data_IF_590708959924
#
_entry.id   IF_590708959924
#
_cell.length_a   1.000
_cell.length_b   1.000
_cell.length_c   1.000
_cell.angle_alpha   90.00
_cell.angle_beta   90.00
_cell.angle_gamma   90.00
#
_symmetry.space_group_name_H-M   'P 1'
#
loop_
_entity.id
_entity.type
_entity.pdbx_description
1 polymer ?
#
# COMPACT_ATOMS: atom_id res chain seq x y z
N UNK A 1 -0.99 -5.19 -19.10
CA UNK A 1 -0.93 -4.50 -17.88
C UNK A 1 -2.21 -5.48 -16.65
N UNK A 2 -1.38 -6.65 -15.58
CA UNK A 2 -2.48 -7.78 -15.79
C UNK A 2 -2.16 -7.47 -13.75
N UNK A 3 -3.66 -6.78 -13.52
CA UNK A 3 -4.08 -6.58 -11.81
C UNK A 3 -4.35 -8.02 -11.19
N UNK A 4 -3.54 -8.05 -10.12
CA UNK A 4 -3.53 -9.19 -9.05
C UNK A 4 -4.30 -8.76 -8.04
N UNK A 5 -5.52 -9.49 -7.62
CA UNK A 5 -6.68 -9.47 -6.67
C UNK A 5 -5.80 -9.53 -5.17
N UNK A 6 -5.60 -8.47 -4.29
CA UNK A 6 -5.03 -8.39 -2.81
C UNK A 6 -6.74 -9.16 -1.78
N UNK A 7 -7.82 -9.05 -2.61
CA UNK A 7 -8.90 -9.17 -1.69
C UNK A 7 -9.84 -8.00 -2.23
N UNK A 8 -11.17 -8.65 -1.35
CA UNK A 8 -11.91 -8.11 -1.55
C UNK A 8 -13.07 -7.76 -0.20
N UNK A 9 -13.43 -6.54 0.22
CA UNK A 9 -13.61 -6.25 1.29
C UNK A 9 -15.66 -5.59 1.31
N UNK A 10 -15.67 -5.74 2.33
CA UNK A 10 -17.65 -5.09 1.65
C UNK A 10 -17.23 -3.41 1.32
N UNK A 11 -15.99 -3.08 1.36
CA UNK A 11 -15.87 -1.88 0.92
C UNK A 11 -15.38 -1.86 -0.52
N UNK A 12 -14.89 -3.01 -0.96
CA UNK A 12 -14.61 -3.30 -2.18
C UNK A 12 -13.59 -3.87 -2.48
N UNK A 13 -13.04 -4.13 -3.89
CA UNK A 13 -12.00 -4.48 -4.50
C UNK A 13 -10.64 -4.27 -4.76
N UNK A 14 -9.83 -4.94 -3.97
CA UNK A 14 -8.38 -3.90 -4.05
C UNK A 14 -7.40 -4.83 -5.05
N UNK A 15 -6.81 -4.13 -5.66
CA UNK A 15 -6.00 -4.87 -6.63
C UNK A 15 -4.16 -4.36 -6.88
N UNK A 16 -3.31 -4.92 -7.08
CA UNK A 16 -1.85 -4.26 -7.27
C UNK A 16 -1.52 -5.11 -8.87
N UNK A 17 -0.68 -4.27 -9.63
CA UNK A 17 0.44 -4.55 -10.45
C UNK A 17 1.56 -5.01 -10.55
N UNK A 18 1.82 -6.47 -10.16
CA UNK A 18 3.30 -6.82 -10.05
C UNK A 18 4.33 -6.41 -11.23
N UNK A 19 4.17 -6.33 -11.88
CA UNK A 19 4.99 -6.43 -13.35
C UNK A 19 5.51 -4.53 -13.50
N UNK A 20 4.47 -3.96 -12.85
CA UNK A 20 5.21 -2.33 -12.92
C UNK A 20 5.26 -2.43 -11.80
N UNK A 21 5.90 -2.98 -10.76
CA UNK A 21 6.91 -3.42 -9.48
C UNK A 21 8.06 -2.67 -9.66
N UNK A 22 8.78 -1.63 -9.14
CA UNK A 22 9.89 -1.23 -9.47
C UNK A 22 10.75 -1.48 -7.81
N UNK A 23 11.91 -1.98 -7.91
CA UNK A 23 12.89 -2.26 -6.80
C UNK A 23 13.84 -1.42 -6.78
N UNK A 24 13.93 -0.68 -5.41
CA UNK A 24 15.57 0.16 -4.71
C UNK A 24 16.03 0.28 -3.94
N UNK A 25 16.88 -0.85 -4.06
CA UNK A 25 17.16 -1.30 -3.01
C UNK A 25 16.45 -2.18 -1.84
N UNK A 26 15.93 -1.67 -0.79
CA UNK A 26 14.72 -2.35 0.45
C UNK A 26 13.47 -1.57 0.00
N UNK A 27 13.78 -0.26 -0.73
CA UNK A 27 12.16 -0.08 -1.31
C UNK A 27 11.62 -0.41 -2.39
N UNK A 28 9.98 -0.80 -2.54
CA UNK A 28 9.70 -1.44 -3.72
C UNK A 28 8.28 -0.29 -4.17
N UNK A 29 8.36 0.49 -5.07
CA UNK A 29 7.15 0.75 -5.77
C UNK A 29 6.42 0.17 -6.54
N UNK A 30 5.34 0.51 -5.96
CA UNK A 30 4.06 -0.64 -6.82
C UNK A 30 2.66 0.13 -7.06
N UNK A 31 1.82 0.26 -7.78
CA UNK A 31 0.64 0.78 -8.43
C UNK A 31 -0.66 -0.52 -7.49
N UNK A 32 -1.63 0.33 -6.73
CA UNK A 32 -2.55 -0.53 -6.07
C UNK A 32 -3.47 0.17 -7.03
N UNK A 33 -4.73 -0.74 -6.73
CA UNK A 33 -6.13 -0.53 -7.84
C UNK A 33 -7.40 -0.63 -6.71
N UNK A 34 -8.08 0.28 -5.79
CA UNK A 34 -8.82 0.30 -5.33
C UNK A 34 -10.15 0.35 -6.25
N UNK A 35 -11.38 -0.66 -6.05
CA UNK A 35 -12.23 -0.50 -7.16
C UNK A 35 -13.67 -0.74 -5.77
N UNK A 36 -14.51 0.17 -5.41
CA UNK A 36 -15.62 0.06 -4.33
C UNK A 36 -17.09 -0.71 -5.04
N UNK A 37 -17.42 -1.31 -3.79
CA UNK A 37 -18.39 -1.81 -4.24
C UNK A 37 -19.58 -0.40 -3.96
N UNK A 38 -20.02 0.02 -5.42
CA UNK A 38 -20.72 1.14 -5.89
C UNK A 38 -21.75 1.07 -6.90
N UNK A 39 -22.98 1.52 -6.99
CA UNK A 39 -23.44 1.59 -7.67
C UNK A 39 -22.72 2.76 -9.16
N UNK A 40 -21.95 3.44 -8.72
CA UNK A 40 -21.14 4.61 -9.63
C UNK A 40 -19.47 3.78 -9.59
N UNK A 41 -19.02 3.21 -10.93
CA UNK A 41 -18.12 2.51 -11.30
C UNK A 41 -16.79 3.72 -10.92
N UNK A 42 -16.56 4.55 -9.43
CA UNK A 42 -15.63 5.21 -8.83
C UNK A 42 -14.27 3.94 -9.26
N UNK A 43 -13.30 4.06 -9.55
CA UNK A 43 -11.42 3.35 -8.83
C UNK A 43 -10.95 4.48 -8.70
N UNK A 44 -9.76 4.05 -7.76
CA UNK A 44 -8.53 4.99 -7.07
C UNK A 44 -7.59 3.92 -7.62
N UNK A 45 -6.47 4.62 -8.30
CA UNK A 45 -5.33 4.07 -8.96
C UNK A 45 -4.19 4.74 -8.02
N UNK A 46 -3.41 4.33 -7.11
CA UNK A 46 -2.57 4.98 -6.25
C UNK A 46 -1.02 4.53 -6.88
N UNK A 47 -0.27 5.32 -6.57
CA UNK A 47 1.59 4.70 -6.53
C UNK A 47 2.21 4.49 -5.25
N UNK A 48 2.53 3.49 -4.82
CA UNK A 48 2.51 3.36 -3.10
C UNK A 48 4.13 2.89 -3.16
N UNK A 49 5.31 3.56 -2.41
CA UNK A 49 5.80 2.52 -1.98
C UNK A 49 6.34 1.98 -0.32
N UNK A 50 7.07 0.64 -1.03
CA UNK A 50 6.94 -0.44 0.52
C UNK A 50 8.25 -0.34 0.70
N UNK A 51 8.76 -0.38 2.04
CA UNK A 51 10.06 -0.70 2.71
C UNK A 51 9.75 -1.58 3.16
N UNK A 52 10.94 -2.51 2.52
CA UNK A 52 10.53 -3.94 2.96
C UNK A 52 12.33 -4.21 4.29
N UNK A 53 12.56 -3.29 5.23
CA UNK A 53 13.49 -3.16 6.04
C UNK A 53 12.57 -2.64 7.21
N UNK A 54 11.73 -1.89 6.74
CA UNK A 54 10.57 -0.95 8.15
C UNK A 54 9.35 -1.37 7.63
N UNK A 55 8.54 -2.09 8.13
CA UNK A 55 7.38 -2.69 7.49
C UNK A 55 6.23 -1.41 7.60
N UNK A 56 6.12 -0.73 6.33
CA UNK A 56 5.52 0.19 5.91
C UNK A 56 5.47 0.65 4.58
N UNK A 57 4.30 1.63 4.47
CA UNK A 57 3.93 1.91 3.27
C UNK A 57 4.11 3.57 3.02
N UNK A 58 3.78 3.84 1.97
CA UNK A 58 3.78 5.35 1.59
C UNK A 58 3.29 5.14 0.50
N UNK A 59 2.43 6.21 0.32
CA UNK A 59 1.72 7.33 -0.90
C UNK A 59 2.33 7.82 -1.50
N UNK A 60 2.55 7.96 -2.97
CA UNK A 60 3.20 8.84 -3.74
C UNK A 60 3.11 9.61 -4.78
N UNK A 61 1.86 8.95 -5.14
CA UNK A 61 0.27 9.46 -6.38
C UNK A 61 -0.92 8.77 -6.09
N UNK A 62 -1.84 9.78 -6.67
CA UNK A 62 -3.47 8.80 -6.59
C UNK A 62 -3.94 9.66 -7.79
N UNK A 63 -4.70 8.77 -8.40
CA UNK A 63 -5.95 9.13 -9.49
C UNK A 63 -6.71 8.28 -9.04
N UNK A 64 -8.15 9.66 -9.15
CA UNK A 64 -9.34 8.77 -8.99
C UNK A 64 -10.25 8.66 -10.04
N UNK A 65 -10.51 8.04 -10.67
CA UNK A 65 -11.41 7.90 -12.08
C UNK A 65 -12.89 7.52 -11.52
N UNK A 66 -13.88 8.38 -12.52
CA UNK A 66 -15.19 8.10 -12.88
C UNK A 66 -15.77 6.98 -13.90
N UNK A 67 -16.82 7.17 -13.96
CA UNK A 67 -17.72 6.20 -14.18
C UNK A 67 -17.43 5.69 -15.67
N UNK A 68 -16.72 6.53 -16.43
CA UNK A 68 -16.35 6.40 -18.04
C UNK A 68 -14.64 6.22 -17.74
N UNK A 69 -14.06 5.71 -16.93
CA UNK A 69 -12.36 5.63 -16.56
C UNK A 69 -12.00 7.22 -17.09
N UNK A 70 -12.43 8.06 -17.03
CA UNK A 70 -11.50 9.06 -17.04
C UNK A 70 -11.13 9.67 -15.73
N UNK A 71 -10.02 10.34 -15.69
CA UNK A 71 -9.73 11.05 -14.37
C UNK A 71 -10.30 12.32 -13.78
N UNK A 72 -10.72 12.31 -12.81
CA UNK A 72 -11.98 13.04 -12.59
C UNK A 72 -10.59 13.76 -11.24
N UNK A 73 -9.89 12.88 -10.30
CA UNK A 73 -9.05 14.03 -9.81
C UNK A 73 -7.52 13.26 -9.84
N UNK A 74 -6.44 13.97 -9.42
CA UNK A 74 -4.73 13.28 -9.27
C UNK A 74 -4.62 14.17 -8.57
N UNK A 75 -3.43 12.98 -7.55
CA UNK A 75 -3.26 13.98 -6.52
C UNK A 75 -1.15 13.13 -6.58
N UNK A 76 -0.46 13.98 -6.49
CA UNK A 76 1.24 13.58 -6.29
C UNK A 76 0.93 14.37 -5.33
N UNK A 77 2.27 13.40 -3.94
CA UNK A 77 2.80 14.17 -2.72
C UNK A 77 3.97 14.44 -2.84
N UNK A 78 4.09 15.80 -2.28
CA UNK A 78 5.57 16.53 -2.80
C UNK A 78 6.85 15.67 -1.82
N UNK A 79 7.81 15.19 -2.32
CA UNK A 79 8.79 14.06 -1.75
C UNK A 79 9.24 14.51 -0.22
N UNK A 80 9.07 15.65 0.08
CA UNK A 80 9.36 16.15 1.48
C UNK A 80 8.69 16.02 2.73
N UNK A 81 7.02 15.54 1.91
CA UNK A 81 6.14 15.50 2.74
C UNK A 81 5.57 13.99 2.53
N UNK A 82 6.32 12.96 2.09
CA UNK A 82 6.28 11.57 2.21
C UNK A 82 5.93 10.88 3.38
N UNK A 83 4.60 10.61 3.76
CA UNK A 83 4.21 10.48 5.04
C UNK A 83 4.60 8.54 4.92
N UNK A 84 4.66 7.69 5.98
CA UNK A 84 5.22 6.04 5.76
C UNK A 84 4.04 5.73 6.80
N UNK A 85 3.28 5.11 6.65
CA UNK A 85 2.26 4.41 7.68
C UNK A 85 2.85 2.37 8.14
N UNK A 86 3.09 2.86 8.75
CA UNK A 86 3.72 1.83 10.21
C UNK A 86 2.19 -0.17 8.74
N UNK A 87 2.94 -0.59 8.83
CA UNK A 87 2.13 -2.25 8.14
C UNK A 87 2.34 -3.05 9.23
N UNK A 88 1.04 -3.43 9.93
CA UNK A 88 0.44 -4.16 11.20
C UNK A 88 -0.19 -5.52 10.30
N UNK A 89 -0.27 -6.72 11.04
CA UNK A 89 -0.78 -7.46 10.93
C UNK A 89 -2.57 -7.11 10.89
N UNK A 90 -3.17 -7.75 9.51
CA UNK A 90 -5.05 -7.74 9.30
C UNK A 90 -4.81 -6.22 8.46
N UNK A 91 -3.86 -5.09 8.67
CA UNK A 91 -3.92 -4.27 7.88
C UNK A 91 -4.45 -4.53 6.51
N UNK A 92 -4.84 -3.67 5.52
CA UNK A 92 -5.49 -4.02 4.77
C UNK A 92 -4.36 -4.61 3.19
N UNK A 93 -3.03 -4.07 3.43
CA UNK A 93 -2.22 -3.71 2.70
C UNK A 93 -1.30 -4.73 3.71
N UNK A 94 -1.17 -5.51 4.32
CA UNK A 94 -0.17 -6.64 5.13
C UNK A 94 -0.64 -7.64 4.20
N UNK A 95 -1.37 -8.00 3.38
CA UNK A 95 -0.94 -9.12 2.09
C UNK A 95 -0.23 -8.70 0.85
N UNK A 96 -0.62 -7.18 0.48
CA UNK A 96 0.29 -6.70 -0.62
C UNK A 96 2.13 -6.89 0.58
N UNK A 97 2.01 -6.47 0.98
CA UNK A 97 3.86 -6.55 2.17
C UNK A 97 4.41 -7.75 2.10
N UNK A 98 3.63 -8.77 2.09
CA UNK A 98 3.73 -10.22 2.08
C UNK A 98 4.35 -10.51 0.54
N UNK A 99 3.51 -9.92 -0.50
CA UNK A 99 3.72 -10.76 -1.43
C UNK A 99 5.37 -9.80 -2.50
N UNK A 100 5.17 -8.74 -1.62
CA UNK A 100 6.24 -8.01 -2.40
C UNK A 100 7.39 -8.02 -1.75
N UNK A 101 7.39 -8.26 -0.15
CA UNK A 101 9.08 -8.12 0.27
C UNK A 101 8.41 -9.87 0.80
N UNK A 102 9.00 -10.74 -0.02
CA UNK A 102 8.79 -12.03 0.65
C UNK A 102 9.89 -12.35 1.95
N UNK A 103 10.99 -11.86 1.96
CA UNK A 103 12.53 -12.08 2.80
C UNK A 103 12.13 -10.36 3.72
N UNK A 104 11.08 -9.59 3.93
CA UNK A 104 11.29 -8.51 5.13
C UNK A 104 10.73 -9.59 6.22
N UNK A 105 10.98 -8.43 7.13
CA UNK A 105 10.81 -8.87 8.76
C UNK A 105 9.16 -9.44 8.94
N UNK A 106 8.80 -9.84 9.57
CA UNK A 106 7.05 -10.40 10.13
C UNK A 106 6.51 -8.71 10.65
N UNK A 107 5.36 -8.60 10.15
CA UNK A 107 4.49 -7.16 10.54
C UNK A 107 3.87 -7.62 11.94
N UNK A 108 4.16 -6.45 12.54
CA UNK A 108 3.57 -6.39 13.86
C UNK A 108 2.06 -6.49 14.04
N UNK A 109 2.10 -7.20 15.37
CA UNK A 109 0.48 -7.86 15.67
C UNK A 109 -0.01 -6.54 16.42
N UNK A 110 0.11 -5.60 16.55
CA UNK A 110 -0.65 -3.88 16.78
C UNK A 110 -0.29 -3.05 16.46
N UNK A 111 -1.46 -2.33 16.25
CA UNK A 111 -1.22 -0.82 15.87
C UNK A 111 -0.73 -0.02 16.65
N UNK A 112 0.66 0.74 16.94
CA UNK A 112 1.29 0.92 18.25
C UNK A 112 2.13 1.76 17.41
N UNK A 113 3.22 2.48 18.21
CA UNK A 113 5.00 2.56 17.79
C UNK A 113 5.33 1.58 18.30
N UNK A 114 6.68 1.16 17.32
CA UNK A 114 7.15 -0.29 17.66
C UNK A 114 7.68 -0.04 18.75
N UNK A 115 7.49 -1.27 19.35
CA UNK A 115 8.24 -1.46 20.81
C UNK A 115 9.31 -1.29 21.07
N UNK A 116 10.19 -0.48 21.43
CA UNK A 116 11.49 -0.40 21.93
C UNK A 116 11.53 -0.91 22.94
N UNK A 117 12.09 -2.60 22.73
CA UNK A 117 13.16 -3.08 23.80
C UNK A 117 13.68 -2.52 24.31
N UNK A 118 13.49 -1.35 25.64
CA UNK A 118 15.03 -0.89 26.00
C UNK A 118 15.58 -2.54 26.98
N UNK A 119 16.45 -3.09 26.60
CA UNK A 119 17.16 -3.62 27.44
C UNK A 119 17.37 -3.09 28.80
N UNK A 120 16.68 -3.93 30.13
CA UNK A 120 16.38 -2.93 31.17
C UNK A 120 17.81 -3.44 31.82
N UNK A 121 18.33 -2.01 32.64
CA UNK A 121 19.41 -2.21 33.22
C UNK A 121 19.22 -3.06 34.49
N UNK A 122 20.38 -3.97 34.69
CA UNK A 122 20.18 -4.91 35.69
C UNK A 122 19.80 -4.40 37.24
#
# INVERSE_FOLDING_TARGET
MKWVSLGTTRDGATFYDPAGAVRNGKRVQVSIRAVPESDTPISFIARVELDCEQPSLALISGQQFGADNEVVRSRTVPANQIERDPLFEGSEHAQLYRLICPKGPPLHKFKGPPIVVVPGEE
#
